data_IF_780912188911
#
_entry.id   IF_780912188911
#
_cell.length_a   1.000
_cell.length_b   1.000
_cell.length_c   1.000
_cell.angle_alpha   90.00
_cell.angle_beta   90.00
_cell.angle_gamma   90.00
#
_symmetry.space_group_name_H-M   'P 1'
#
loop_
_entity.id
_entity.type
_entity.pdbx_description
1 polymer ?
#
# COMPACT_ATOMS: atom_id res chain seq x y z
N UNK A 1 -1.44 -9.35 -14.39
CA UNK A 1 -2.14 -9.07 -13.45
C UNK A 1 -3.34 -9.03 -13.94
N UNK A 2 -4.62 -9.73 -13.39
CA UNK A 2 -6.21 -9.50 -13.35
C UNK A 2 -7.07 -8.16 -13.04
N UNK A 3 -8.19 -7.90 -13.23
CA UNK A 3 -8.80 -6.49 -12.59
C UNK A 3 -8.82 -6.26 -11.59
N UNK A 4 -8.76 -7.66 -10.73
CA UNK A 4 -8.79 -7.75 -9.37
C UNK A 4 -7.22 -7.35 -8.83
N UNK A 5 -6.75 -7.70 -9.14
CA UNK A 5 -4.65 -7.63 -9.10
C UNK A 5 -4.60 -5.96 -9.30
N UNK A 6 -5.11 -5.66 -9.96
CA UNK A 6 -4.89 -4.14 -10.14
C UNK A 6 -5.38 -3.49 -9.93
N UNK A 7 -7.07 -3.40 -9.58
CA UNK A 7 -7.65 -2.70 -8.48
C UNK A 7 -6.89 -2.70 -6.97
N UNK A 8 -6.67 -3.74 -6.23
CA UNK A 8 -6.15 -3.69 -5.01
C UNK A 8 -4.71 -3.17 -4.95
N UNK A 9 -3.85 -3.38 -6.10
CA UNK A 9 -2.51 -2.84 -6.27
C UNK A 9 -2.92 -0.94 -6.15
N UNK A 10 -3.55 -0.83 -6.95
CA UNK A 10 -4.19 0.90 -7.55
C UNK A 10 -4.54 1.39 -5.94
N UNK A 11 -5.30 0.90 -5.67
CA UNK A 11 -6.31 0.62 -3.78
C UNK A 11 -5.33 1.05 -2.92
N UNK A 12 -4.57 -0.09 -2.87
CA UNK A 12 -3.37 0.21 -1.91
C UNK A 12 -2.75 1.60 -2.24
N UNK A 13 -1.76 1.70 -3.47
CA UNK A 13 -1.11 2.71 -3.56
C UNK A 13 -1.95 4.15 -3.48
N UNK A 14 -2.98 4.23 -3.80
CA UNK A 14 -3.57 5.42 -3.69
C UNK A 14 -3.93 5.69 -1.92
N UNK A 15 -4.15 4.81 -1.29
CA UNK A 15 -4.21 4.68 0.27
C UNK A 15 -2.85 5.31 1.27
N UNK A 16 -2.33 4.73 0.55
CA UNK A 16 -0.65 5.03 1.02
C UNK A 16 -0.16 6.49 0.85
N UNK A 17 -0.27 6.82 -0.40
CA UNK A 17 -0.21 8.04 -1.01
C UNK A 17 -1.26 9.37 -0.36
N UNK A 18 -2.00 8.99 0.40
CA UNK A 18 -2.94 9.96 0.85
C UNK A 18 -2.52 10.19 2.14
N UNK A 19 -2.14 8.70 3.01
CA UNK A 19 -1.37 9.02 4.43
C UNK A 19 -0.18 9.85 4.23
N UNK A 20 0.39 9.63 3.22
CA UNK A 20 1.88 10.27 2.89
C UNK A 20 1.71 11.51 2.38
N UNK A 21 0.32 12.00 2.58
CA UNK A 21 0.12 13.67 2.49
C UNK A 21 0.82 14.66 3.51
N UNK A 22 1.98 15.18 3.52
CA UNK A 22 2.12 16.19 4.57
C UNK A 22 1.39 16.84 5.41
N UNK A 23 1.40 16.55 6.69
CA UNK A 23 0.11 17.23 7.58
C UNK A 23 -0.86 16.16 7.66
N UNK A 24 -1.74 16.20 6.50
CA UNK A 24 -3.45 15.72 5.93
C UNK A 24 -3.26 14.00 6.82
N UNK A 25 -2.17 13.10 6.83
CA UNK A 25 -2.20 11.91 6.82
C UNK A 25 -1.87 11.70 8.02
N UNK A 26 -0.77 12.33 8.66
CA UNK A 26 -0.46 12.27 10.10
C UNK A 26 -1.43 12.48 10.85
N UNK A 27 -2.46 13.79 10.90
CA UNK A 27 -3.46 14.29 11.34
C UNK A 27 -4.67 12.91 11.03
N UNK A 28 -4.81 12.53 9.89
CA UNK A 28 -5.83 11.76 9.87
C UNK A 28 -5.99 10.41 10.68
N UNK A 29 -4.79 9.87 10.83
CA UNK A 29 -4.67 8.66 11.57
C UNK A 29 -4.58 8.95 13.23
N UNK A 30 -3.75 9.92 13.42
CA UNK A 30 -4.36 10.30 15.06
C UNK A 30 -5.65 10.66 15.04
N UNK A 31 -6.34 11.78 14.33
CA UNK A 31 -7.73 12.22 14.61
C UNK A 31 -8.73 10.76 14.25
N UNK A 32 -8.77 9.55 13.67
CA UNK A 32 -9.02 8.65 13.28
C UNK A 32 -8.83 7.37 14.79
N UNK A 33 -7.81 7.85 15.60
CA UNK A 33 -7.31 6.59 16.83
C UNK A 33 -6.54 5.18 16.28
N UNK A 34 -5.21 5.92 15.37
CA UNK A 34 -4.84 5.01 14.40
C UNK A 34 -5.73 3.71 13.68
N UNK A 35 -6.79 3.38 13.39
CA UNK A 35 -7.86 2.83 12.49
C UNK A 35 -7.49 2.72 11.28
N UNK A 36 -6.92 4.01 10.81
CA UNK A 36 -6.22 3.79 9.48
C UNK A 36 -5.19 3.05 9.09
N UNK A 37 -4.63 2.40 10.15
CA UNK A 37 -3.20 2.06 10.15
C UNK A 37 -3.71 0.27 9.52
N UNK A 38 -5.23 0.26 10.74
CA UNK A 38 -5.73 -1.11 10.46
C UNK A 38 -6.48 -1.53 9.32
N UNK A 39 -6.80 -0.72 8.72
CA UNK A 39 -7.67 -0.65 7.05
C UNK A 39 -6.49 -0.67 6.11
N UNK A 40 -5.50 -0.13 6.54
CA UNK A 40 -3.96 -0.29 5.40
C UNK A 40 -3.26 -1.82 5.29
N UNK A 41 -3.25 -2.14 6.86
CA UNK A 41 -2.96 -3.68 7.13
C UNK A 41 -3.89 -4.45 6.64
N UNK A 42 -5.07 -4.78 6.69
CA UNK A 42 -6.10 -5.66 5.71
C UNK A 42 -5.89 -5.10 4.20
N UNK A 43 -6.27 -3.92 3.93
CA UNK A 43 -6.13 -3.43 2.31
C UNK A 43 -4.71 -4.27 1.89
N UNK A 44 -3.29 -4.24 2.71
CA UNK A 44 -2.28 -4.81 2.29
C UNK A 44 -2.04 -6.48 2.56
N UNK A 45 -3.21 -7.26 3.06
CA UNK A 45 -3.06 -8.47 3.41
C UNK A 45 -3.99 -9.21 2.49
N UNK A 46 -5.30 -8.46 1.94
CA UNK A 46 -6.01 -9.07 0.91
C UNK A 46 -5.11 -8.49 -0.45
N UNK A 47 -4.67 -7.63 -0.51
CA UNK A 47 -3.59 -7.18 -1.81
C UNK A 47 -2.74 -8.71 -1.82
N UNK A 48 -2.04 -9.12 -1.23
CA UNK A 48 -0.66 -9.75 -1.36
C UNK A 48 -1.43 -11.23 -1.18
N UNK A 49 -2.58 -11.65 -0.65
CA UNK A 49 -3.31 -13.18 -1.03
C UNK A 49 -4.01 -12.94 -2.69
N UNK A 50 -4.29 -12.14 -3.35
CA UNK A 50 -4.79 -11.66 -4.80
C UNK A 50 -3.73 -12.01 -5.56
N UNK A 51 -2.75 -10.90 -5.16
CA UNK A 51 -1.18 -10.88 -6.26
C UNK A 51 -0.36 -11.91 -5.95
N UNK A 52 -0.33 -12.85 -4.85
CA UNK A 52 0.65 -14.06 -4.60
C UNK A 52 0.14 -15.37 -5.48
N UNK A 53 -1.21 -15.05 -5.48
CA UNK A 53 -2.40 -16.43 -6.38
C UNK A 53 -2.33 -16.21 -7.65
N UNK A 54 -1.62 -14.60 -8.34
CA UNK A 54 -1.41 -14.22 -9.57
C UNK A 54 -0.29 -14.47 -9.90
N UNK A 55 0.53 -14.70 -9.27
CA UNK A 55 2.26 -14.64 -9.65
C UNK A 55 2.50 -12.78 -9.64
N UNK A 56 2.30 -12.10 -9.06
CA UNK A 56 2.41 -10.75 -9.17
C UNK A 56 3.30 -10.35 -8.30
N UNK A 57 3.80 -9.20 -8.52
CA UNK A 57 4.56 -8.62 -7.01
C UNK A 57 4.17 -7.96 -6.00
N UNK A 58 4.41 -8.31 -4.61
CA UNK A 58 3.85 -8.48 -3.51
C UNK A 58 5.21 -7.63 -2.99
N UNK A 59 6.35 -7.27 -3.18
CA UNK A 59 6.83 -6.14 -2.55
C UNK A 59 6.53 -4.87 -1.61
N UNK A 60 5.49 -4.25 -2.68
CA UNK A 60 5.25 -2.68 -2.18
C UNK A 60 4.05 -3.25 -1.03
N UNK A 61 3.30 -4.36 -1.36
CA UNK A 61 1.89 -4.71 -0.30
C UNK A 61 2.72 -5.05 0.66
N UNK A 62 3.72 -6.21 1.19
CA UNK A 62 4.43 -6.67 2.24
C UNK A 62 5.52 -5.27 2.77
N UNK A 63 5.84 -4.67 2.30
CA UNK A 63 6.30 -2.99 2.99
C UNK A 63 5.28 -2.30 3.59
N UNK A 64 4.26 -2.51 3.10
CA UNK A 64 2.87 -1.30 3.40
C UNK A 64 2.48 -2.24 5.04
N UNK A 65 2.73 -3.90 4.74
CA UNK A 65 2.04 -4.80 5.89
C UNK A 65 3.14 -4.00 7.30
N UNK A 66 4.33 -3.64 7.01
CA UNK A 66 5.16 -3.53 8.01
C UNK A 66 5.26 -2.12 8.34
N UNK A 67 4.91 -1.04 7.25
CA UNK A 67 4.56 0.35 7.50
C UNK A 67 3.35 0.78 8.60
N UNK A 68 1.97 -0.07 8.45
CA UNK A 68 1.13 -0.20 8.99
C UNK A 68 1.25 -0.79 10.49
N UNK A 69 2.63 -1.39 11.12
CA UNK A 69 3.18 -1.95 12.24
C UNK A 69 3.83 -0.81 12.72
N UNK A 70 4.80 0.06 12.08
CA UNK A 70 5.59 0.79 12.34
C UNK A 70 5.05 2.36 12.66
N UNK A 71 4.15 2.60 11.77
CA UNK A 71 3.36 3.77 11.80
C UNK A 71 2.41 4.13 12.66
N UNK A 72 2.59 3.54 13.89
CA UNK A 72 2.02 3.97 15.27
C UNK A 72 3.11 5.75 15.86
N UNK A 73 4.37 5.11 15.10
CA UNK A 73 4.92 6.33 15.64
C UNK A 73 5.03 7.73 14.41
N UNK A 74 4.18 8.72 14.65
CA UNK A 74 3.73 9.76 13.52
C UNK A 74 4.61 10.05 12.30
N UNK A 75 5.54 10.66 12.85
CA UNK A 75 6.95 11.25 11.65
C UNK A 75 7.71 9.50 10.87
N UNK A 76 7.55 8.54 11.52
CA UNK A 76 8.16 7.58 11.24
C UNK A 76 7.29 7.12 10.52
N UNK A 77 5.96 7.01 10.69
CA UNK A 77 4.97 6.49 9.72
C UNK A 77 4.45 6.89 8.90
N UNK A 78 4.48 8.33 8.78
CA UNK A 78 4.43 9.00 7.53
C UNK A 78 5.69 8.72 6.39
N UNK A 79 7.10 9.10 6.89
CA UNK A 79 7.68 8.70 6.26
C UNK A 79 7.83 6.88 5.11
N UNK A 80 7.27 6.41 6.30
CA UNK A 80 7.07 5.10 5.82
C UNK A 80 5.89 4.95 4.84
N UNK A 81 5.18 5.58 4.55
CA UNK A 81 4.01 5.73 3.62
C UNK A 81 4.24 5.90 2.88
N UNK A 82 4.91 7.54 2.92
CA UNK A 82 5.45 7.86 1.51
C UNK A 82 6.78 6.46 0.54
N UNK A 83 7.34 6.02 1.32
CA UNK A 83 7.97 5.14 0.67
C UNK A 83 7.57 3.90 0.58
N UNK A 84 6.27 3.54 0.96
CA UNK A 84 5.63 2.12 0.64
C UNK A 84 4.80 2.65 -0.90
N UNK A 85 4.37 3.80 -0.68
CA UNK A 85 3.78 4.68 -1.86
C UNK A 85 4.52 4.75 -2.96
N UNK A 86 5.50 4.63 -3.16
CA UNK A 86 6.81 4.99 -4.06
C UNK A 86 6.85 3.71 -4.70
N UNK A 87 7.34 2.94 -3.52
CA UNK A 87 7.28 1.23 -4.36
C UNK A 87 6.05 0.86 -5.12
N UNK A 88 4.99 0.91 -4.51
CA UNK A 88 3.92 0.61 -5.19
C UNK A 88 3.47 0.93 -6.34
N UNK A 89 3.64 2.31 -6.42
CA UNK A 89 3.43 3.01 -8.02
C UNK A 89 4.58 2.35 -9.09
N UNK A 90 6.11 2.18 -8.20
CA UNK A 90 6.49 1.76 -9.52
C UNK A 90 6.46 -0.12 -9.79
N UNK A 91 6.19 -0.62 -8.41
CA UNK A 91 5.46 -1.93 -8.94
C UNK A 91 4.05 -1.96 -9.78
N UNK A 92 3.27 -1.17 -9.83
CA UNK A 92 2.21 -1.11 -10.38
C UNK A 92 1.83 -0.63 -11.85
N UNK A 93 3.52 0.12 -11.82
CA UNK A 93 3.33 0.62 -13.83
C UNK A 93 4.09 -0.36 -13.75
N UNK A 94 5.07 -1.12 -13.39
CA UNK A 94 6.26 -1.97 -14.12
C UNK A 94 5.50 -3.14 -14.23
N UNK A 95 4.52 -3.27 -13.51
CA UNK A 95 3.63 -4.50 -14.28
C UNK A 95 2.55 -4.48 -14.78
N UNK A 96 1.98 -3.21 -15.47
CA UNK A 96 1.02 -2.70 -16.60
C UNK A 96 2.33 -3.09 -17.76
N UNK A 97 3.71 -2.66 -17.84
CA UNK A 97 4.70 -3.23 -19.21
C UNK A 97 4.60 -4.42 -19.49
N UNK A 98 4.09 -5.55 -18.39
CA UNK A 98 4.67 -7.17 -18.59
C UNK A 98 3.34 -7.56 -19.60
N UNK A 99 3.26 -7.56 -20.14
CA UNK A 99 2.15 -8.59 -21.32
C UNK A 99 1.93 -9.81 -20.20
N UNK A 100 0.76 -10.64 -20.74
CA UNK A 100 0.43 -11.89 -20.23
C UNK A 100 1.89 -12.66 -20.66
N UNK A 101 2.07 -13.78 -19.85
CA UNK A 101 2.85 -15.06 -20.27
C UNK A 101 1.70 -15.74 -20.50
N UNK A 102 1.25 -16.09 -21.43
CA UNK A 102 0.06 -17.10 -22.04
C UNK A 102 1.07 -18.63 -21.75
#
# INVERSE_FOLDING_TARGET
MSSWGKLFKWGTFAYEAFLALPFIGGAFVVANAWLPLGVAFLLHAIAIAVLYNERGPVIGNVIGVVTSIVAFIPIVGWIMHAITAVVLLIEGISSARRTPRY
#
